data_IF_852120494377
#
_entry.id   IF_852120494377
#
_cell.length_a   1.000
_cell.length_b   1.000
_cell.length_c   1.000
_cell.angle_alpha   90.00
_cell.angle_beta   90.00
_cell.angle_gamma   90.00
#
_symmetry.space_group_name_H-M   'P 1'
#
loop_
_entity.id
_entity.type
_entity.pdbx_description
1 polymer ?
#
# COMPACT_ATOMS: atom_id res chain seq x y z
N UNK A 1 19.07 3.17 -35.92
CA UNK A 1 18.52 2.64 -34.32
C UNK A 1 17.82 1.43 -34.69
N UNK A 2 17.44 1.22 -35.89
CA UNK A 2 16.40 0.06 -36.28
C UNK A 2 17.03 -1.40 -36.65
N UNK A 3 18.31 -1.21 -37.11
CA UNK A 3 19.05 -2.96 -37.12
C UNK A 3 19.57 -3.63 -36.36
N UNK A 4 19.80 -2.93 -35.52
CA UNK A 4 19.94 -3.73 -33.86
C UNK A 4 18.98 -4.36 -33.28
N UNK A 5 18.08 -3.20 -33.30
CA UNK A 5 16.16 -4.27 -32.53
C UNK A 5 15.80 -4.93 -33.42
N UNK A 6 16.24 -5.20 -35.02
CA UNK A 6 15.93 -5.76 -36.14
C UNK A 6 16.46 -7.54 -35.54
N UNK A 7 17.81 -7.34 -35.97
CA UNK A 7 18.90 -8.31 -35.38
C UNK A 7 18.60 -9.32 -33.63
N UNK A 8 18.16 -8.41 -33.20
CA UNK A 8 17.50 -9.01 -31.92
C UNK A 8 16.30 -9.96 -32.28
N UNK A 9 15.34 -9.16 -32.69
CA UNK A 9 14.19 -9.82 -32.88
C UNK A 9 14.01 -11.35 -33.82
N UNK A 10 14.75 -11.19 -35.32
CA UNK A 10 15.45 -12.55 -35.39
C UNK A 10 16.23 -13.15 -34.73
N UNK A 11 17.41 -12.95 -33.77
CA UNK A 11 18.00 -14.29 -32.72
C UNK A 11 17.06 -14.45 -31.82
N UNK A 12 15.54 -13.97 -31.18
CA UNK A 12 14.69 -14.46 -30.45
C UNK A 12 13.64 -15.20 -30.83
N UNK A 13 13.26 -15.06 -32.17
CA UNK A 13 12.55 -15.88 -33.10
C UNK A 13 13.42 -17.01 -33.62
N UNK A 14 14.26 -17.26 -33.60
CA UNK A 14 15.26 -18.42 -34.22
C UNK A 14 15.32 -19.06 -32.62
N UNK A 15 15.38 -18.40 -31.66
CA UNK A 15 15.84 -19.12 -30.76
C UNK A 15 14.27 -19.89 -29.86
N UNK A 16 13.48 -19.23 -30.45
CA UNK A 16 12.02 -19.60 -29.65
C UNK A 16 10.92 -20.61 -30.54
N UNK A 17 11.94 -20.77 -32.41
CA UNK A 17 11.69 -22.05 -33.10
C UNK A 17 12.38 -23.22 -32.90
N UNK A 18 13.31 -23.06 -32.34
CA UNK A 18 14.52 -24.06 -31.82
C UNK A 18 14.17 -24.98 -30.41
N UNK A 19 13.15 -24.37 -29.54
CA UNK A 19 12.51 -24.92 -28.37
C UNK A 19 11.43 -25.86 -29.03
N UNK A 20 10.62 -26.08 -30.32
CA UNK A 20 10.14 -27.28 -30.64
C UNK A 20 8.86 -26.59 -29.76
N UNK A 21 7.48 -27.22 -30.89
CA UNK A 21 6.14 -26.79 -30.35
C UNK A 21 5.43 -27.34 -28.76
N UNK A 22 6.41 -28.50 -27.89
CA UNK A 22 6.24 -28.48 -26.52
C UNK A 22 6.95 -27.55 -26.15
N UNK A 23 8.35 -27.03 -26.21
CA UNK A 23 9.21 -26.15 -25.42
C UNK A 23 8.71 -24.67 -25.64
N UNK A 24 7.87 -24.47 -26.48
CA UNK A 24 7.12 -23.05 -26.76
C UNK A 24 5.95 -23.40 -25.78
N UNK A 25 5.03 -24.29 -26.00
CA UNK A 25 3.83 -24.31 -24.99
C UNK A 25 3.93 -24.47 -23.41
N UNK A 26 5.34 -24.83 -23.09
CA UNK A 26 5.59 -24.82 -21.78
C UNK A 26 5.76 -23.51 -21.28
N UNK A 27 7.02 -22.86 -22.05
CA UNK A 27 7.01 -21.43 -21.85
C UNK A 27 5.73 -20.62 -21.80
N UNK A 28 4.65 -21.03 -22.85
CA UNK A 28 3.56 -20.07 -22.96
C UNK A 28 2.84 -20.61 -21.61
N UNK A 29 2.72 -21.47 -20.86
CA UNK A 29 2.35 -22.01 -20.01
C UNK A 29 2.91 -21.34 -18.79
N UNK A 30 3.82 -21.10 -18.63
CA UNK A 30 4.42 -20.61 -17.22
C UNK A 30 4.68 -19.03 -17.50
N UNK A 31 4.69 -18.37 -18.76
CA UNK A 31 4.45 -17.01 -18.66
C UNK A 31 3.11 -16.85 -18.91
N UNK A 32 2.01 -17.57 -18.82
CA UNK A 32 0.62 -17.63 -18.32
C UNK A 32 0.57 -17.36 -16.39
N UNK A 33 1.10 -18.66 -16.08
CA UNK A 33 1.29 -18.59 -15.06
C UNK A 33 1.79 -17.70 -14.12
N UNK A 34 3.07 -17.11 -14.14
CA UNK A 34 3.70 -15.97 -13.73
C UNK A 34 2.71 -14.91 -14.13
N UNK A 35 1.76 -14.59 -15.17
CA UNK A 35 1.01 -13.63 -15.16
C UNK A 35 -0.28 -13.28 -14.39
N UNK A 36 -0.60 -14.97 -14.19
CA UNK A 36 -1.95 -14.92 -13.17
C UNK A 36 -1.75 -14.99 -11.97
N UNK A 37 -0.25 -14.85 -11.30
CA UNK A 37 0.34 -14.47 -10.28
C UNK A 37 0.49 -12.95 -9.57
N UNK A 38 0.98 -12.60 -10.75
CA UNK A 38 1.22 -11.23 -10.58
C UNK A 38 0.30 -10.14 -10.44
N UNK A 39 -0.97 -11.08 -11.73
CA UNK A 39 -2.03 -9.88 -11.42
C UNK A 39 -3.29 -10.27 -9.85
N UNK A 40 -3.08 -11.40 -9.61
CA UNK A 40 -3.79 -11.96 -8.24
C UNK A 40 -3.29 -10.50 -7.57
N UNK A 41 -1.97 -10.95 -7.39
CA UNK A 41 -1.08 -10.11 -6.43
C UNK A 41 -1.26 -8.60 -6.46
N UNK A 42 -1.32 -8.36 -7.95
CA UNK A 42 -2.01 -6.96 -8.18
C UNK A 42 -3.81 -6.52 -7.41
N UNK A 43 -4.65 -7.10 -8.03
CA UNK A 43 -5.50 -6.99 -7.74
C UNK A 43 -6.05 -7.22 -5.80
N UNK A 44 -4.71 -8.43 -5.27
CA UNK A 44 -4.99 -8.44 -3.86
C UNK A 44 -4.36 -7.21 -3.63
N UNK A 45 -3.13 -5.97 -3.92
CA UNK A 45 -3.07 -4.82 -3.45
C UNK A 45 -4.13 -3.88 -3.70
N UNK A 46 -4.83 -4.04 -4.96
CA UNK A 46 -5.72 -2.98 -5.61
C UNK A 46 -7.14 -2.70 -4.75
N UNK A 47 -7.18 -4.05 -4.09
CA UNK A 47 -8.28 -4.22 -3.24
C UNK A 47 -8.23 -4.11 -2.05
N UNK A 48 -6.68 -4.65 -1.28
CA UNK A 48 -6.57 -3.92 0.18
C UNK A 48 -6.51 -2.20 -0.10
N UNK A 49 -6.18 -1.34 -0.97
CA UNK A 49 -6.26 0.08 -1.17
C UNK A 49 -7.71 0.91 -1.42
N UNK A 50 -8.32 0.03 -2.50
CA UNK A 50 -9.60 0.18 -2.55
C UNK A 50 -10.72 0.11 -1.43
N UNK A 51 -10.58 -0.99 -0.68
CA UNK A 51 -11.25 -1.28 0.35
C UNK A 51 -11.38 -0.26 1.76
N UNK A 52 -9.94 0.79 1.39
CA UNK A 52 -10.10 1.73 2.42
C UNK A 52 -9.24 1.57 3.86
N UNK A 53 -9.23 -0.07 4.34
CA UNK A 53 -8.76 -0.27 5.59
C UNK A 53 -6.90 0.83 5.78
N UNK A 54 -7.74 1.29 6.70
CA UNK A 54 -6.32 2.14 7.66
C UNK A 54 -5.77 1.33 8.95
N UNK A 55 -4.31 1.07 8.44
CA UNK A 55 -3.90 0.55 9.69
C UNK A 55 -3.23 1.35 10.64
N UNK A 56 -3.57 1.17 12.16
CA UNK A 56 -3.55 1.56 13.52
C UNK A 56 -3.52 0.54 14.04
N UNK A 57 -1.78 1.21 15.19
CA UNK A 57 -1.41 -0.27 16.38
C UNK A 57 -1.35 -1.50 15.94
N UNK A 58 -0.78 -1.58 14.24
CA UNK A 58 -0.68 -2.82 14.17
C UNK A 58 -1.74 -3.67 13.61
N UNK A 59 -2.97 -3.23 13.67
CA UNK A 59 -4.25 -3.77 13.15
C UNK A 59 -4.75 -3.19 12.05
N UNK A 60 -5.47 -3.59 11.11
CA UNK A 60 -6.41 -3.40 10.07
C UNK A 60 -7.52 -3.01 10.89
N UNK A 61 -7.97 -1.72 10.45
CA UNK A 61 -9.50 -0.51 10.45
C UNK A 61 -10.29 -0.65 9.70
N UNK A 62 -11.36 -1.15 9.28
CA UNK A 62 -12.17 -0.89 7.94
C UNK A 62 -12.88 0.73 8.21
N UNK A 63 -13.33 1.69 7.60
CA UNK A 63 -13.37 2.73 7.75
C UNK A 63 -13.99 3.41 8.89
N UNK A 64 -15.53 2.80 8.90
CA UNK A 64 -16.46 2.36 10.12
C UNK A 64 -15.59 2.29 11.49
N UNK A 65 -14.94 0.88 11.36
CA UNK A 65 -13.85 0.85 12.62
C UNK A 65 -13.05 2.42 12.92
N UNK A 66 -12.34 2.48 12.12
CA UNK A 66 -11.72 3.56 12.62
C UNK A 66 -11.96 4.87 13.05
N UNK A 67 -13.29 5.20 12.27
CA UNK A 67 -14.40 6.24 12.75
C UNK A 67 -14.62 6.12 14.46
N UNK A 68 -14.98 4.71 14.88
CA UNK A 68 -15.30 4.86 15.98
C UNK A 68 -14.26 4.47 16.65
N UNK A 69 -13.31 4.49 16.46
CA UNK A 69 -11.96 3.78 17.60
C UNK A 69 -11.62 5.74 16.93
N UNK A 70 -11.40 6.77 16.44
CA UNK A 70 -11.08 7.57 16.81
C UNK A 70 -12.36 8.51 17.77
N UNK A 71 -13.76 8.51 18.07
CA UNK A 71 -14.61 8.97 18.14
C UNK A 71 -14.14 8.26 20.10
N UNK A 72 -13.75 7.29 19.73
CA UNK A 72 -13.56 6.85 21.68
C UNK A 72 -12.46 7.47 22.07
N UNK A 73 -11.29 8.00 21.26
CA UNK A 73 -10.07 8.48 21.53
C UNK A 73 -10.50 9.76 21.68
N UNK A 74 -11.40 10.68 20.85
CA UNK A 74 -11.39 11.73 21.08
C UNK A 74 -12.35 11.89 22.51
N UNK A 75 -13.28 11.32 22.87
CA UNK A 75 -13.70 11.07 24.20
C UNK A 75 -12.93 11.14 25.62
N UNK A 76 -11.93 10.08 25.39
CA UNK A 76 -10.95 9.98 26.54
C UNK A 76 -10.03 11.73 26.39
N UNK A 77 -9.65 12.08 25.28
CA UNK A 77 -9.41 13.02 25.20
C UNK A 77 -10.24 14.54 26.00
N UNK A 78 -11.06 14.10 25.90
CA UNK A 78 -12.14 15.33 26.69
C UNK A 78 -12.60 14.90 27.91
N UNK A 79 -12.28 13.99 28.22
CA UNK A 79 -12.80 13.58 29.73
C UNK A 79 -11.60 13.55 30.57
N UNK A 80 -10.61 13.38 30.05
CA UNK A 80 -8.97 13.43 30.35
C UNK A 80 -8.88 12.15 31.08
N UNK A 81 -9.31 11.14 30.78
CA UNK A 81 -9.46 9.95 31.23
C UNK A 81 -7.83 8.95 30.98
N UNK A 82 -7.24 9.65 30.19
CA UNK A 82 -5.95 8.48 30.09
C UNK A 82 -5.06 9.50 29.58
N UNK A 83 -3.65 9.12 30.12
CA UNK A 83 -2.26 9.75 28.89
C UNK A 83 -2.46 9.44 27.31
N UNK A 84 -2.60 9.86 26.30
CA UNK A 84 -2.70 9.44 24.87
C UNK A 84 -1.38 9.14 24.86
N UNK A 85 -0.92 7.96 23.61
CA UNK A 85 0.51 7.68 22.90
C UNK A 85 0.52 8.91 22.05
N UNK A 86 1.54 9.52 21.95
CA UNK A 86 2.11 9.95 20.06
C UNK A 86 1.43 9.48 19.20
N UNK A 87 1.23 8.66 18.85
CA UNK A 87 0.72 7.41 17.65
C UNK A 87 -0.60 8.10 17.78
N UNK A 88 -1.78 8.24 18.82
CA UNK A 88 -3.00 8.25 19.15
C UNK A 88 -3.10 9.38 18.40
N UNK A 89 -2.53 9.90 18.95
CA UNK A 89 -2.26 12.23 19.25
C UNK A 89 -2.29 12.35 17.97
N UNK A 90 -1.31 11.73 16.70
CA UNK A 90 -1.25 12.00 15.28
C UNK A 90 -2.14 11.41 14.56
N UNK A 91 -2.60 10.22 15.18
CA UNK A 91 -3.99 9.60 14.14
C UNK A 91 -4.92 10.40 14.22
N UNK A 92 -5.36 10.75 15.33
CA UNK A 92 -6.71 11.90 15.74
C UNK A 92 -6.46 13.29 15.27
N UNK A 93 -5.39 13.55 14.95
CA UNK A 93 -5.25 15.12 13.85
C UNK A 93 -5.34 14.68 12.63
N UNK A 94 -4.59 13.65 12.56
CA UNK A 94 -4.65 13.32 11.01
C UNK A 94 -6.40 13.41 10.46
N UNK A 95 -6.72 12.31 11.34
CA UNK A 95 -8.15 12.27 11.35
C UNK A 95 -9.32 13.76 10.87
N UNK A 96 -9.08 14.81 11.56
CA UNK A 96 -9.62 16.07 12.26
C UNK A 96 -9.50 17.26 10.95
N UNK A 97 -7.81 17.02 11.14
CA UNK A 97 -7.63 18.50 10.14
C UNK A 97 -7.11 17.69 8.48
N UNK A 98 -6.95 16.23 8.36
CA UNK A 98 -6.32 15.75 7.15
C UNK A 98 -5.17 15.66 7.01
N UNK A 99 -4.70 15.91 5.71
CA UNK A 99 -3.19 15.62 5.46
C UNK A 99 -2.54 16.71 5.44
N UNK A 100 -3.17 17.70 5.66
CA UNK A 100 -2.52 19.13 6.04
C UNK A 100 -1.90 19.38 7.29
N UNK A 101 -1.79 19.20 8.39
CA UNK A 101 -0.98 18.60 9.52
C UNK A 101 0.28 18.69 9.67
N UNK A 102 1.62 19.35 9.85
CA UNK A 102 3.07 18.63 10.10
C UNK A 102 2.75 17.98 11.38
N UNK A 103 3.19 16.44 10.86
CA UNK A 103 4.04 15.53 12.08
C UNK A 103 4.51 16.51 13.41
N UNK A 104 4.08 15.89 14.36
CA UNK A 104 4.11 15.57 15.63
C UNK A 104 5.49 15.80 15.73
N UNK A 105 6.58 16.75 15.59
CA UNK A 105 8.10 16.44 15.74
C UNK A 105 8.02 16.14 17.39
N UNK A 106 8.94 14.82 17.38
CA UNK A 106 9.02 14.32 18.94
C UNK A 106 10.29 14.95 18.87
N UNK A 107 10.25 16.13 19.24
CA UNK A 107 11.49 17.07 20.50
C UNK A 107 10.92 17.59 21.34
N UNK A 108 11.97 17.41 22.10
CA UNK A 108 11.56 18.17 23.95
C UNK A 108 10.79 19.18 23.70
N UNK A 109 9.83 19.51 24.55
CA UNK A 109 9.35 21.50 24.59
C UNK A 109 8.98 22.11 23.86
N UNK A 110 7.00 21.95 23.20
CA UNK A 110 6.90 22.82 21.99
C UNK A 110 5.32 22.71 23.19
N UNK A 111 4.79 23.75 23.51
CA UNK A 111 3.40 23.37 23.69
C UNK A 111 2.16 22.77 23.25
N UNK A 112 0.90 22.02 23.51
CA UNK A 112 0.45 20.81 23.13
C UNK A 112 -0.63 21.80 22.31
N UNK A 113 -0.64 23.29 22.16
CA UNK A 113 -1.38 24.13 21.17
C UNK A 113 -0.64 25.65 21.46
N UNK A 114 0.02 25.61 19.87
CA UNK A 114 0.03 26.83 19.74
C UNK A 114 0.82 26.57 18.14
N UNK A 115 0.17 28.19 17.72
CA UNK A 115 -0.09 28.27 16.04
C UNK A 115 -0.76 27.57 15.00
#
# INVERSE_FOLDING_TARGET
>A
MSAWFDAWGQLIGEWWHSLGLRGQNDLWLTIGWVALVLWAWGSYRLLRRIAGYRKFGGRWYSAVEYERLMQVLWEDQQAGKRVMSHAELQALRQFRYGNTVKPIISGKGGGYFDV
#
